data_IF_987463124589
#
_entry.id   IF_987463124589
#
_cell.length_a   1.000
_cell.length_b   1.000
_cell.length_c   1.000
_cell.angle_alpha   90.00
_cell.angle_beta   90.00
_cell.angle_gamma   90.00
#
_symmetry.space_group_name_H-M   'P 1'
#
loop_
_entity.id
_entity.type
_entity.pdbx_description
1 polymer ?
#
# COMPACT_ATOMS: atom_id res chain seq x y z
N UNK A 1 -21.01 -18.34 0.30
CA UNK A 1 -20.85 -17.18 -0.04
C UNK A 1 -19.88 -16.62 1.08
N UNK A 2 -21.09 -16.59 2.54
CA UNK A 2 -20.59 -15.69 3.82
C UNK A 2 -18.97 -16.23 3.58
N UNK A 3 -18.36 -17.54 4.18
CA UNK A 3 -16.82 -17.45 3.60
C UNK A 3 -16.51 -17.08 3.20
N UNK A 4 -16.02 -16.96 1.69
CA UNK A 4 -15.78 -15.75 0.61
C UNK A 4 -15.23 -14.43 1.27
N UNK A 5 -16.38 -14.03 2.05
CA UNK A 5 -16.43 -12.45 2.66
C UNK A 5 -15.33 -12.71 3.35
N UNK A 6 -15.33 -13.40 4.33
CA UNK A 6 -14.47 -14.02 5.69
C UNK A 6 -12.88 -13.79 5.38
N UNK A 7 -12.56 -14.67 4.43
CA UNK A 7 -11.37 -14.80 3.66
C UNK A 7 -10.37 -13.50 3.42
N UNK A 8 -11.65 -12.88 2.61
CA UNK A 8 -10.72 -11.90 1.90
C UNK A 8 -10.90 -10.40 2.54
N UNK A 9 -12.07 -10.11 3.65
CA UNK A 9 -11.63 -9.56 4.83
C UNK A 9 -11.06 -9.75 5.83
N UNK A 10 -10.47 -11.24 6.68
CA UNK A 10 -9.38 -11.52 7.05
C UNK A 10 -8.07 -11.36 6.18
N UNK A 11 -7.62 -11.11 5.16
CA UNK A 11 -6.85 -11.03 4.42
C UNK A 11 -5.79 -9.42 4.63
N UNK A 12 -6.65 -8.64 4.63
CA UNK A 12 -6.53 -7.24 5.52
C UNK A 12 -6.96 -6.98 6.69
N UNK A 13 -6.99 -7.56 7.36
CA UNK A 13 -7.90 -7.03 8.87
C UNK A 13 -6.72 -7.89 9.70
N UNK A 14 -6.33 -9.07 9.46
CA UNK A 14 -5.22 -9.74 10.26
C UNK A 14 -3.99 -9.64 10.82
N UNK A 15 -3.59 -8.75 9.13
CA UNK A 15 -1.95 -8.24 9.27
C UNK A 15 -2.36 -6.93 9.84
N UNK A 16 -3.32 -6.27 10.08
CA UNK A 16 -3.34 -4.94 10.96
C UNK A 16 -3.45 -5.48 12.30
N UNK A 17 -4.66 -5.90 12.76
CA UNK A 17 -4.91 -6.56 13.92
C UNK A 17 -3.29 -6.67 14.38
N UNK A 18 -2.68 -8.01 13.85
CA UNK A 18 -1.02 -7.94 14.06
C UNK A 18 -0.20 -7.14 14.13
N UNK A 19 -0.63 -6.24 13.34
CA UNK A 19 0.77 -5.00 13.84
C UNK A 19 0.49 -4.22 15.18
N UNK A 20 -1.21 -3.97 15.50
CA UNK A 20 -1.87 -3.19 16.83
C UNK A 20 -1.36 -4.03 17.51
N UNK A 21 -1.22 -5.50 17.63
CA UNK A 21 -0.86 -6.31 18.70
C UNK A 21 0.41 -6.48 19.05
N UNK A 22 1.30 -6.58 18.35
CA UNK A 22 2.64 -6.28 18.48
C UNK A 22 3.00 -5.22 18.76
N UNK A 23 2.82 -4.04 18.14
CA UNK A 23 2.54 -2.73 18.77
C UNK A 23 2.25 -2.82 20.48
N UNK A 24 1.11 -3.44 21.07
CA UNK A 24 0.73 -2.91 22.19
C UNK A 24 1.95 -3.57 23.49
N UNK A 25 1.89 -4.98 22.73
CA UNK A 25 2.31 -6.56 23.98
C UNK A 25 3.96 -5.71 24.24
N UNK A 26 4.57 -4.82 23.37
CA UNK A 26 5.73 -4.44 23.41
C UNK A 26 6.70 -5.77 23.94
N UNK A 27 6.79 -7.19 24.11
CA UNK A 27 7.65 -7.74 24.30
C UNK A 27 7.64 -8.75 22.80
N UNK A 28 9.06 -9.13 22.48
CA UNK A 28 9.70 -9.20 21.15
C UNK A 28 9.31 -10.76 20.74
N UNK A 29 9.15 -11.68 22.10
CA UNK A 29 9.26 -13.12 21.72
C UNK A 29 7.67 -13.32 21.53
N UNK A 30 6.57 -12.65 22.27
CA UNK A 30 5.33 -12.91 21.76
C UNK A 30 4.90 -12.24 20.63
N UNK A 31 5.78 -11.33 20.08
CA UNK A 31 5.52 -10.28 18.97
C UNK A 31 6.12 -11.47 17.59
N UNK A 32 7.31 -11.73 17.68
CA UNK A 32 7.68 -13.08 17.10
C UNK A 32 6.78 -14.44 16.81
N UNK A 33 6.70 -14.66 18.15
CA UNK A 33 5.57 -15.50 18.05
C UNK A 33 4.25 -15.26 17.36
N UNK A 34 3.67 -14.67 17.38
CA UNK A 34 1.90 -13.83 16.94
C UNK A 34 2.34 -14.01 15.30
N UNK A 35 3.42 -12.71 15.03
CA UNK A 35 3.70 -13.05 13.99
C UNK A 35 3.96 -13.89 12.93
N UNK A 36 4.81 -15.44 13.31
CA UNK A 36 4.58 -16.65 12.72
C UNK A 36 3.17 -16.74 12.02
N UNK A 37 2.56 -17.12 13.38
CA UNK A 37 1.46 -17.57 13.33
C UNK A 37 0.32 -16.85 12.52
N UNK A 38 0.09 -15.01 11.95
CA UNK A 38 -0.42 -14.70 11.63
C UNK A 38 0.06 -14.92 9.95
N UNK A 39 1.31 -14.98 9.74
CA UNK A 39 1.74 -15.10 8.53
C UNK A 39 1.36 -16.35 7.40
N UNK A 40 1.54 -17.51 8.90
CA UNK A 40 1.53 -18.80 8.08
C UNK A 40 -0.45 -18.93 7.81
N UNK A 41 -1.48 -18.12 9.00
CA UNK A 41 -2.62 -18.34 8.70
C UNK A 41 -3.29 -17.40 7.57
N UNK A 42 -2.36 -15.85 7.10
CA UNK A 42 -2.31 -15.33 5.67
C UNK A 42 -1.91 -16.27 4.29
N UNK A 43 -1.39 -17.27 4.66
CA UNK A 43 -0.70 -18.46 3.71
C UNK A 43 -1.90 -18.96 3.26
N UNK A 44 -2.28 -19.26 4.07
CA UNK A 44 -3.24 -20.67 4.38
C UNK A 44 -4.58 -20.25 3.87
N UNK A 45 -4.96 -19.24 4.27
CA UNK A 45 -6.14 -18.38 3.53
C UNK A 45 -6.08 -17.98 1.93
N UNK A 46 -4.74 -17.72 1.83
CA UNK A 46 -4.49 -17.28 0.53
C UNK A 46 -4.46 -18.87 -0.81
N UNK A 47 -4.04 -19.26 -0.18
CA UNK A 47 -4.03 -20.74 -0.64
C UNK A 47 -5.73 -21.38 -0.88
N UNK A 48 -6.72 -20.91 0.26
CA UNK A 48 -8.06 -21.71 0.26
C UNK A 48 -8.66 -20.73 -0.75
N UNK A 49 -8.47 -19.58 -1.17
CA UNK A 49 -8.77 -18.66 -1.85
C UNK A 49 -8.56 -18.83 -3.49
N UNK A 50 -7.51 -19.23 -3.65
CA UNK A 50 -6.98 -19.86 -4.89
C UNK A 50 -7.40 -21.08 -5.46
N UNK A 51 -8.02 -22.12 -4.30
CA UNK A 51 -8.53 -23.13 -4.49
C UNK A 51 -10.48 -22.84 -4.95
N UNK A 52 -10.41 -21.97 -4.11
CA UNK A 52 -11.63 -21.81 -4.26
C UNK A 52 -11.99 -21.05 -5.87
N UNK A 53 -11.15 -20.09 -5.83
CA UNK A 53 -11.25 -19.53 -7.39
C UNK A 53 -10.76 -20.56 -8.74
N UNK A 54 -10.08 -21.64 -8.49
CA UNK A 54 -9.80 -23.11 -9.00
C UNK A 54 -11.08 -24.03 -9.51
N UNK A 55 -12.02 -24.27 -8.72
CA UNK A 55 -13.50 -24.78 -8.54
C UNK A 55 -14.71 -23.51 -9.16
N UNK A 56 -14.41 -22.17 -9.12
CA UNK A 56 -15.65 -21.18 -9.06
C UNK A 56 -15.60 -20.60 -10.54
N UNK A 57 -14.71 -20.95 -11.45
CA UNK A 57 -14.26 -20.62 -12.98
C UNK A 57 -13.81 -19.39 -13.18
N UNK A 58 -13.34 -19.16 -12.30
CA UNK A 58 -11.71 -17.71 -12.50
C UNK A 58 -12.26 -16.33 -11.79
N UNK A 59 -13.49 -15.62 -11.59
CA UNK A 59 -13.79 -14.68 -11.24
C UNK A 59 -14.61 -14.20 -10.02
N UNK A 60 -13.93 -14.38 -8.18
CA UNK A 60 -15.20 -14.08 -7.19
C UNK A 60 -14.83 -12.56 -7.37
N UNK A 61 -15.92 -11.64 -7.81
CA UNK A 61 -15.89 -10.46 -7.91
C UNK A 61 -17.54 -10.23 -6.57
N UNK A 62 -16.55 -9.66 -5.61
CA UNK A 62 -17.28 -9.17 -4.54
C UNK A 62 -17.78 -7.47 -4.47
N UNK A 63 -19.06 -7.63 -5.09
CA UNK A 63 -19.87 -6.25 -4.83
C UNK A 63 -20.43 -6.20 -3.69
N UNK A 64 -19.56 -5.57 -2.59
CA UNK A 64 -19.78 -4.65 -1.44
C UNK A 64 -20.91 -4.36 -1.07
N UNK A 65 -22.31 -4.60 -1.55
CA UNK A 65 -23.50 -3.70 -1.70
C UNK A 65 -23.84 -3.46 0.13
N UNK A 66 -23.39 -2.01 0.67
CA UNK A 66 -23.81 -1.29 1.79
C UNK A 66 -22.98 -1.97 2.83
N UNK A 67 -21.49 -1.34 2.96
CA UNK A 67 -20.82 -1.97 3.56
C UNK A 67 -21.11 -1.27 5.00
N UNK A 68 -20.81 -1.92 6.78
CA UNK A 68 -20.75 -1.24 8.11
C UNK A 68 -20.60 0.57 8.30
N UNK A 69 -19.50 0.81 7.33
CA UNK A 69 -19.01 1.87 7.57
C UNK A 69 -18.42 2.13 6.11
N UNK A 70 -18.76 3.80 6.10
CA UNK A 70 -18.18 4.36 5.28
C UNK A 70 -16.91 4.61 4.33
N UNK A 71 -16.75 3.73 3.93
CA UNK A 71 -14.78 2.90 3.89
C UNK A 71 -14.15 4.51 2.58
N UNK A 72 -15.75 4.83 1.74
CA UNK A 72 -15.04 5.68 0.81
C UNK A 72 -14.16 6.83 1.63
N UNK A 73 -14.85 7.14 2.96
CA UNK A 73 -14.86 8.14 3.42
C UNK A 73 -13.66 8.08 4.32
N UNK A 74 -13.33 7.02 4.89
CA UNK A 74 -11.71 6.53 5.61
C UNK A 74 -10.57 7.05 4.57
N UNK A 75 -11.35 6.43 3.20
CA UNK A 75 -9.89 6.53 2.39
C UNK A 75 -9.88 8.05 2.05
N UNK A 76 -10.54 9.10 1.90
CA UNK A 76 -10.57 10.33 1.69
C UNK A 76 -9.55 10.89 2.66
N UNK A 77 -9.91 10.98 3.99
CA UNK A 77 -9.58 10.85 5.01
C UNK A 77 -7.86 11.19 4.99
N UNK A 78 -7.36 9.39 4.91
CA UNK A 78 -6.10 8.88 4.70
C UNK A 78 -5.80 9.62 3.56
N UNK A 79 -6.35 9.80 2.72
CA UNK A 79 -5.75 11.00 1.39
C UNK A 79 -5.49 12.25 1.64
N UNK A 80 -5.98 13.07 2.59
CA UNK A 80 -5.52 14.34 3.34
C UNK A 80 -4.03 13.93 4.39
N UNK A 81 -4.47 13.16 5.27
CA UNK A 81 -4.21 13.18 6.39
C UNK A 81 -2.03 12.57 6.22
N UNK A 82 -2.56 11.55 5.52
CA UNK A 82 -0.86 11.45 4.83
C UNK A 82 -0.27 12.07 4.62
N UNK A 83 -0.38 12.96 3.39
CA UNK A 83 0.14 14.37 2.68
C UNK A 83 0.34 15.31 3.65
N UNK A 84 -0.16 15.60 4.80
CA UNK A 84 0.14 16.29 5.87
C UNK A 84 0.60 15.64 6.58
N UNK A 85 1.14 14.39 7.11
CA UNK A 85 2.14 14.37 7.73
C UNK A 85 3.63 13.91 6.67
N UNK A 86 3.46 13.92 5.34
CA UNK A 86 4.74 14.00 4.91
C UNK A 86 5.01 15.77 5.57
N UNK A 87 4.21 16.52 5.17
CA UNK A 87 4.82 18.26 5.24
C UNK A 87 5.19 18.51 6.61
N UNK A 88 4.48 17.40 7.60
CA UNK A 88 5.51 17.95 8.90
C UNK A 88 6.86 17.23 8.97
N UNK A 89 7.11 16.16 8.31
CA UNK A 89 8.57 15.67 8.03
C UNK A 89 9.34 16.27 6.94
N UNK A 90 9.15 16.88 6.33
CA UNK A 90 9.67 17.98 5.26
C UNK A 90 10.02 18.72 6.17
N UNK A 91 9.42 19.18 6.82
CA UNK A 91 9.66 20.69 7.54
C UNK A 91 10.36 20.38 8.72
N UNK A 92 10.61 19.13 9.36
CA UNK A 92 11.35 18.59 10.35
C UNK A 92 12.95 18.26 9.42
N UNK A 93 12.80 17.68 8.23
CA UNK A 93 14.65 17.18 7.69
C UNK A 93 14.70 18.41 7.04
N UNK A 94 14.28 19.66 7.08
CA UNK A 94 14.57 21.10 6.05
C UNK A 94 14.48 20.61 4.76
N UNK A 95 13.73 19.81 4.07
CA UNK A 95 13.89 19.68 2.66
C UNK A 95 12.27 19.90 2.48
N UNK A 96 12.28 21.17 1.75
CA UNK A 96 11.76 22.06 1.07
C UNK A 96 10.93 21.29 -0.22
N UNK A 97 11.48 20.33 -1.08
CA UNK A 97 11.07 19.57 -2.03
C UNK A 97 10.00 18.87 -1.74
N UNK A 98 10.13 18.20 -0.41
CA UNK A 98 8.80 17.20 0.29
C UNK A 98 8.23 18.12 0.70
N UNK A 99 7.71 19.10 0.90
CA UNK A 99 6.96 19.80 1.37
C UNK A 99 5.75 20.66 -0.06
N UNK A 100 6.88 20.68 -0.70
CA UNK A 100 6.03 21.01 -1.88
C UNK A 100 5.71 19.99 -3.00
N UNK A 101 5.95 18.57 -2.98
CA UNK A 101 5.07 17.89 -3.59
C UNK A 101 4.52 17.21 -2.52
N UNK A 102 4.13 17.57 -0.94
CA UNK A 102 3.37 16.88 -0.46
C UNK A 102 2.14 18.20 -0.13
N UNK A 103 2.41 19.29 -0.64
CA UNK A 103 1.53 20.59 -0.67
C UNK A 103 0.26 20.04 -1.78
N UNK A 104 1.56 20.05 -3.16
CA UNK A 104 0.67 19.61 -4.59
C UNK A 104 -0.56 18.25 -4.14
N UNK A 105 0.18 17.25 -3.59
CA UNK A 105 -0.99 16.40 -3.50
C UNK A 105 -2.70 16.64 -3.03
N UNK A 106 -2.04 17.46 -1.99
CA UNK A 106 -3.43 17.64 -0.91
C UNK A 106 -3.92 18.70 -2.15
N UNK A 107 -3.48 19.85 -2.63
CA UNK A 107 -4.37 20.34 -3.82
C UNK A 107 -4.69 19.48 -5.01
N UNK A 108 -3.81 18.73 -5.46
CA UNK A 108 -4.88 17.89 -6.51
C UNK A 108 -5.37 17.24 -6.01
N UNK A 109 -5.76 16.96 -4.52
CA UNK A 109 -6.61 15.95 -4.77
C UNK A 109 -7.94 17.10 -4.16
N UNK A 110 -7.85 18.15 -3.63
CA UNK A 110 -9.07 18.74 -3.42
C UNK A 110 -9.66 19.38 -4.51
N UNK A 111 -8.67 19.58 -5.71
CA UNK A 111 -9.36 20.00 -6.75
C UNK A 111 -9.95 18.76 -7.46
N UNK A 112 -9.40 17.77 -7.33
CA UNK A 112 -10.28 16.28 -7.82
C UNK A 112 -11.92 16.40 -7.19
N UNK A 113 -11.57 16.53 -5.77
CA UNK A 113 -13.37 16.35 -5.27
C UNK A 113 -13.97 17.46 -5.38
N UNK A 114 -13.26 19.30 -5.91
CA UNK A 114 -14.54 19.82 -5.99
C UNK A 114 -15.22 19.72 -7.28
N UNK A 115 -13.99 19.45 -8.41
CA UNK A 115 -14.48 19.59 -9.81
C UNK A 115 -14.80 18.26 -10.45
N UNK A 116 -15.19 16.98 -9.50
CA UNK A 116 -15.46 15.57 -9.82
C UNK A 116 -16.47 15.51 -8.92
N UNK A 117 -17.83 15.36 -9.40
CA UNK A 117 -19.13 15.60 -8.51
C UNK A 117 -18.62 13.86 -8.46
N UNK A 118 -18.18 12.64 -7.37
CA UNK A 118 -18.18 11.85 -6.71
C UNK A 118 -19.17 11.13 -7.05
N UNK A 119 -19.98 10.52 -7.83
CA UNK A 119 -20.72 9.16 -7.58
C UNK A 119 -19.99 8.18 -6.91
N UNK A 120 -20.30 8.24 -5.56
CA UNK A 120 -19.58 7.23 -4.79
C UNK A 120 -19.46 5.98 -5.50
N UNK A 121 -18.46 5.57 -5.74
CA UNK A 121 -18.03 4.53 -6.39
C UNK A 121 -18.44 3.16 -5.75
N UNK A 122 -19.13 2.21 -6.21
CA UNK A 122 -19.68 1.26 -5.55
C UNK A 122 -18.39 0.38 -5.56
N UNK A 123 -18.15 0.10 -3.93
CA UNK A 123 -17.15 -0.75 -3.51
C UNK A 123 -16.99 -2.33 -3.98
N UNK A 124 -16.38 -2.50 -5.40
CA UNK A 124 -15.89 -3.44 -5.94
C UNK A 124 -14.65 -4.15 -5.22
N UNK A 125 -14.89 -5.14 -4.66
CA UNK A 125 -13.54 -6.00 -4.59
C UNK A 125 -13.48 -7.18 -5.40
N UNK A 126 -12.55 -7.45 -6.41
CA UNK A 126 -12.14 -8.58 -7.22
C UNK A 126 -10.90 -9.02 -6.42
N UNK A 127 -11.07 -10.03 -6.82
CA UNK A 127 -10.68 -11.40 -6.87
C UNK A 127 -10.74 -12.56 -7.80
N UNK A 128 -9.31 -11.94 -8.51
CA UNK A 128 -9.15 -12.56 -10.11
C UNK A 128 -7.70 -13.95 -9.39
N UNK A 129 -7.19 -14.63 -10.33
CA UNK A 129 -6.45 -15.32 -10.56
C UNK A 129 -4.90 -14.47 -10.42
N UNK A 130 -5.01 -13.73 -11.17
CA UNK A 130 -3.98 -12.96 -10.80
C UNK A 130 -3.79 -11.78 -9.64
N UNK A 131 -4.48 -11.41 -8.79
CA UNK A 131 -4.36 -10.66 -8.09
C UNK A 131 -4.06 -11.74 -6.84
N UNK A 132 -5.16 -12.86 -6.75
CA UNK A 132 -4.50 -14.03 -5.56
C UNK A 132 -3.31 -14.39 -5.97
N UNK A 133 -2.43 -14.85 -7.11
CA UNK A 133 -0.96 -15.06 -7.39
C UNK A 133 -0.13 -13.97 -6.79
N UNK A 134 -0.31 -12.55 -6.60
CA UNK A 134 0.42 -11.59 -6.62
C UNK A 134 0.58 -11.50 -5.24
N UNK A 135 -0.72 -11.78 -3.98
CA UNK A 135 -0.82 -12.08 -2.80
C UNK A 135 -0.50 -13.21 -2.13
N UNK A 136 -0.48 -14.55 -2.96
CA UNK A 136 0.23 -15.46 -2.65
C UNK A 136 2.28 -15.29 -2.68
N UNK A 137 2.33 -14.72 -3.61
CA UNK A 137 4.29 -14.16 -3.49
C UNK A 137 4.13 -13.22 -2.47
N UNK A 138 3.24 -11.87 -1.84
CA UNK A 138 3.62 -10.87 -0.86
C UNK A 138 3.53 -11.95 0.43
N UNK A 139 2.48 -12.68 0.84
CA UNK A 139 2.48 -13.76 1.76
C UNK A 139 3.71 -14.59 2.09
N UNK A 140 4.11 -15.41 0.83
CA UNK A 140 5.33 -16.54 1.23
C UNK A 140 6.35 -15.30 1.20
N UNK A 141 6.94 -14.23 0.57
CA UNK A 141 7.86 -12.90 1.01
C UNK A 141 7.65 -12.53 2.59
N UNK A 142 6.16 -12.54 2.97
CA UNK A 142 6.03 -12.07 4.47
C UNK A 142 6.66 -12.77 5.30
N UNK A 143 5.95 -13.86 4.86
CA UNK A 143 6.52 -15.57 6.10
C UNK A 143 7.92 -15.61 6.34
N UNK A 144 8.46 -15.95 5.11
CA UNK A 144 10.21 -15.90 4.90
C UNK A 144 11.06 -14.07 6.02
N UNK A 145 10.21 -13.06 5.53
CA UNK A 145 10.97 -12.26 6.23
C UNK A 145 10.81 -12.66 8.09
N UNK A 146 9.71 -12.67 8.33
CA UNK A 146 9.12 -12.80 9.86
C UNK A 146 9.76 -13.95 10.38
N UNK A 147 10.33 -15.12 9.68
CA UNK A 147 11.03 -15.80 10.14
C UNK A 147 12.51 -15.50 9.90
N UNK A 148 12.87 -14.62 9.49
CA UNK A 148 14.59 -14.46 9.39
C UNK A 148 14.23 -13.71 10.53
N UNK A 149 13.60 -12.74 10.59
CA UNK A 149 13.47 -11.38 12.06
C UNK A 149 13.82 -12.51 13.16
N UNK A 150 12.58 -13.71 13.34
CA UNK A 150 12.34 -14.13 14.59
C UNK A 150 13.79 -15.13 14.61
N UNK A 151 14.59 -15.35 13.54
CA UNK A 151 15.99 -16.19 13.89
C UNK A 151 16.89 -15.45 14.13
N UNK A 152 17.38 -14.35 13.70
CA UNK A 152 18.18 -12.81 13.44
C UNK A 152 18.07 -12.03 14.72
N UNK A 153 17.24 -12.13 15.66
CA UNK A 153 16.89 -11.25 16.74
C UNK A 153 17.76 -10.62 17.48
N UNK A 154 18.70 -11.77 17.49
CA UNK A 154 19.80 -10.77 18.14
C UNK A 154 20.97 -10.53 17.69
N UNK A 155 21.03 -10.84 16.41
CA UNK A 155 21.76 -9.78 15.05
C UNK A 155 21.16 -8.56 15.04
N UNK A 156 19.92 -8.73 14.83
CA UNK A 156 19.00 -7.59 14.70
C UNK A 156 19.59 -6.61 15.85
N UNK A 157 18.97 -6.89 17.36
CA UNK A 157 19.81 -6.17 18.47
C UNK A 157 21.03 -5.63 18.76
N UNK A 158 22.07 -6.42 17.88
CA UNK A 158 23.59 -6.25 17.71
C UNK A 158 23.94 -5.02 16.67
N UNK A 159 23.44 -5.03 15.44
CA UNK A 159 23.55 -4.47 14.60
C UNK A 159 22.92 -2.98 14.33
N UNK A 160 21.60 -3.05 14.92
CA UNK A 160 20.50 -1.77 14.82
C UNK A 160 20.70 -0.60 16.63
N UNK A 161 21.29 -1.69 17.07
CA UNK A 161 21.30 -1.10 18.50
C UNK A 161 19.81 -0.85 19.24
N UNK A 162 18.91 -1.79 18.28
CA UNK A 162 17.15 -0.87 19.13
C UNK A 162 17.02 -2.34 19.69
N UNK A 163 16.15 -2.03 21.45
CA UNK A 163 15.52 -2.96 21.91
C UNK A 163 14.29 -2.49 22.50
N UNK A 164 13.59 -3.79 22.53
CA UNK A 164 12.11 -3.84 22.90
C UNK A 164 11.56 -3.17 21.91
N UNK A 165 10.82 -1.64 22.51
CA UNK A 165 9.45 -1.22 22.31
C UNK A 165 10.15 -1.10 20.20
N UNK A 166 11.04 -0.05 20.09
CA UNK A 166 11.65 0.08 18.74
C UNK A 166 11.38 -0.77 17.86
N UNK A 167 11.41 -2.24 18.36
CA UNK A 167 11.50 -3.48 17.92
C UNK A 167 10.53 -4.08 17.08
N UNK A 168 9.60 -4.00 18.40
CA UNK A 168 8.43 -4.20 17.88
C UNK A 168 7.58 -3.32 16.81
N UNK A 169 7.79 -2.06 16.55
CA UNK A 169 7.30 -0.92 16.05
C UNK A 169 7.95 -1.83 14.79
N UNK A 170 8.80 -1.83 14.66
CA UNK A 170 9.70 -2.60 13.48
C UNK A 170 8.59 -3.66 12.83
N UNK A 171 8.38 -4.86 13.12
CA UNK A 171 7.88 -5.96 12.96
C UNK A 171 6.31 -5.34 12.53
N UNK A 172 6.18 -4.54 13.99
CA UNK A 172 4.68 -3.87 13.30
C UNK A 172 4.11 -2.97 12.19
N UNK A 173 5.51 -2.56 11.67
CA UNK A 173 5.77 -1.73 10.36
C UNK A 173 5.91 -2.94 8.69
N UNK A 174 6.27 -4.09 9.21
CA UNK A 174 6.30 -4.86 8.30
C UNK A 174 4.43 -5.63 7.84
N UNK A 175 4.17 -5.52 8.60
CA UNK A 175 2.56 -6.11 8.98
C UNK A 175 1.45 -5.00 8.39
N UNK A 176 1.48 -3.76 8.64
CA UNK A 176 1.06 -3.39 8.31
C UNK A 176 1.14 -2.93 6.32
N UNK A 177 2.47 -2.84 6.14
CA UNK A 177 3.09 -3.00 4.79
C UNK A 177 2.90 -3.85 4.14
N UNK A 178 2.30 -5.07 4.50
CA UNK A 178 1.81 -6.47 3.93
C UNK A 178 0.09 -6.34 3.93
N UNK A 179 -0.65 -5.92 4.88
CA UNK A 179 -1.92 -5.77 4.91
C UNK A 179 -2.50 -4.65 3.28
N UNK A 180 -1.69 -3.17 3.66
CA UNK A 180 -1.66 -2.52 2.22
C UNK A 180 -1.66 -3.06 1.12
N UNK A 181 -0.33 -3.74 1.22
CA UNK A 181 -0.13 -4.32 -0.13
C UNK A 181 -1.40 -5.14 -0.37
N UNK A 182 -1.84 -6.31 0.46
CA UNK A 182 -2.75 -7.24 -0.31
C UNK A 182 -3.72 -6.13 -0.36
N UNK A 183 -4.44 -4.95 0.13
CA UNK A 183 -5.84 -4.24 0.23
C UNK A 183 -5.33 -3.62 -1.50
N UNK A 184 -4.18 -3.14 -1.98
CA UNK A 184 -4.14 -2.35 -2.86
C UNK A 184 -4.00 -3.50 -4.05
N UNK A 185 -3.78 -4.87 -3.90
CA UNK A 185 -3.50 -5.91 -5.19
C UNK A 185 -5.44 -6.42 -5.57
N UNK A 186 -6.26 -6.10 -4.41
CA UNK A 186 -7.74 -6.57 -4.24
C UNK A 186 -8.92 -5.35 -4.52
N UNK A 187 -8.23 -3.97 -4.62
CA UNK A 187 -8.84 -2.81 -4.94
C UNK A 187 -8.85 -2.93 -6.26
N UNK A 188 -10.16 -2.63 -6.96
CA UNK A 188 -10.77 -2.40 -8.03
C UNK A 188 -10.62 -1.12 -8.48
N UNK A 189 -10.69 0.17 -7.73
CA UNK A 189 -10.70 1.12 -7.63
C UNK A 189 -8.96 2.29 -7.87
N UNK A 190 -9.23 2.66 -8.93
CA UNK A 190 -8.08 3.47 -9.00
C UNK A 190 -7.58 4.67 -7.82
N UNK A 191 -8.92 5.35 -7.49
CA UNK A 191 -8.77 6.06 -6.63
C UNK A 191 -8.34 5.63 -4.81
N UNK A 192 -9.00 4.36 -4.78
CA UNK A 192 -8.21 3.75 -3.36
C UNK A 192 -6.82 3.30 -3.76
N UNK A 193 -6.40 3.20 -4.51
CA UNK A 193 -5.03 2.66 -4.90
C UNK A 193 -3.91 3.86 -4.37
N UNK A 194 -4.39 5.14 -4.34
CA UNK A 194 -3.47 6.42 -3.68
C UNK A 194 -2.99 6.34 -2.49
N UNK A 195 -4.25 6.52 -1.67
CA UNK A 195 -3.48 6.50 -0.15
C UNK A 195 -2.79 5.04 0.18
N UNK A 196 -3.31 3.95 -0.47
CA UNK A 196 -2.42 2.77 0.17
C UNK A 196 -0.92 2.63 -0.59
N UNK A 197 -0.77 3.38 -2.06
CA UNK A 197 0.12 4.04 -1.85
C UNK A 197 1.20 4.94 -1.41
N UNK A 198 0.40 5.93 -0.72
CA UNK A 198 0.76 7.04 0.49
C UNK A 198 1.24 6.09 1.95
N UNK A 199 0.49 5.34 2.05
CA UNK A 199 1.31 4.09 3.34
C UNK A 199 1.74 3.22 2.99
N UNK A 200 2.14 2.85 2.02
CA UNK A 200 3.55 2.07 1.65
C UNK A 200 4.76 2.89 1.43
N UNK A 201 4.62 4.12 0.92
CA UNK A 201 5.43 5.34 1.25
C UNK A 201 5.98 5.61 2.65
N UNK A 202 5.36 5.87 3.82
CA UNK A 202 5.26 5.75 4.77
C UNK A 202 6.05 5.02 5.58
N UNK A 203 5.32 3.54 5.44
CA UNK A 203 5.89 2.13 6.12
C UNK A 203 7.35 2.36 6.02
N UNK A 204 7.71 2.55 4.08
CA UNK A 204 8.91 2.09 3.79
C UNK A 204 10.41 3.42 4.29
N UNK A 205 9.58 4.35 4.31
CA UNK A 205 10.61 5.59 4.95
C UNK A 205 10.90 5.16 6.47
N UNK A 206 9.61 4.99 7.30
CA UNK A 206 9.84 4.64 8.81
C UNK A 206 10.93 3.44 9.03
N UNK A 207 10.72 2.28 7.89
CA UNK A 207 11.54 1.12 8.11
C UNK A 207 13.01 1.84 7.94
N UNK A 208 13.41 2.48 6.56
CA UNK A 208 14.58 3.00 6.54
C UNK A 208 15.01 3.88 7.52
N UNK A 209 14.29 4.60 8.07
CA UNK A 209 14.70 5.27 9.01
C UNK A 209 14.96 4.07 10.98
N UNK A 210 14.82 3.30 10.89
CA UNK A 210 14.52 2.72 11.52
C UNK A 210 16.00 2.07 11.99
N UNK A 211 16.01 1.58 10.58
CA UNK A 211 17.56 1.40 10.34
C UNK A 211 18.75 2.23 10.80
N UNK A 212 18.62 3.63 9.98
CA UNK A 212 19.41 4.37 10.03
C UNK A 212 19.60 5.31 11.10
N UNK A 213 18.61 5.31 12.29
CA UNK A 213 18.32 5.96 13.57
C UNK A 213 18.47 7.04 13.16
N UNK A 214 18.37 8.34 12.38
CA UNK A 214 18.25 9.33 12.53
C UNK A 214 17.46 9.68 10.65
N UNK A 215 16.82 11.22 11.57
CA UNK A 215 15.52 11.76 10.44
C UNK A 215 15.85 12.19 9.21
N UNK A 216 17.03 12.57 8.96
CA UNK A 216 18.01 13.05 8.31
C UNK A 216 18.96 12.09 7.08
N UNK A 217 18.60 11.37 7.46
CA UNK A 217 19.62 9.98 7.15
C UNK A 217 19.66 10.37 4.99
N UNK A 218 20.47 10.74 4.40
CA UNK A 218 20.42 11.01 2.95
C UNK A 218 19.58 10.16 2.07
N UNK A 219 19.76 8.61 2.53
CA UNK A 219 19.34 7.42 1.86
C UNK A 219 17.43 7.31 2.05
N UNK A 220 17.31 7.77 2.99
CA UNK A 220 15.68 7.64 3.96
C UNK A 220 15.53 9.20 3.14
N UNK A 221 15.59 10.20 3.64
CA UNK A 221 15.53 11.18 2.40
C UNK A 221 15.04 11.14 1.23
N UNK A 222 16.09 10.77 0.79
CA UNK A 222 15.99 10.19 -1.81
C UNK A 222 14.90 9.23 -1.28
N UNK A 223 14.82 8.42 -0.48
CA UNK A 223 13.53 7.14 -0.80
C UNK A 223 12.30 7.81 -0.93
N UNK A 224 12.04 8.66 0.62
CA UNK A 224 10.35 9.42 0.79
C UNK A 224 10.67 10.63 -0.54
N UNK A 225 11.95 11.28 -1.03
CA UNK A 225 11.24 12.42 -1.90
C UNK A 225 10.92 11.38 -3.74
N UNK A 226 11.54 10.59 -4.10
CA UNK A 226 11.20 9.54 -4.93
C UNK A 226 9.99 9.17 -4.98
N UNK A 227 9.45 8.47 -4.02
CA UNK A 227 8.08 7.93 -3.52
C UNK A 227 7.12 9.37 -3.66
N UNK A 228 7.43 10.56 -3.28
CA UNK A 228 6.47 11.13 -3.17
C UNK A 228 6.37 11.65 -4.98
N UNK A 229 7.27 12.09 -5.30
CA UNK A 229 7.32 12.10 -6.86
C UNK A 229 6.30 10.93 -7.30
N UNK A 230 6.58 9.78 -7.19
CA UNK A 230 5.79 8.82 -8.12
C UNK A 230 4.14 8.93 -7.16
N UNK A 231 4.21 9.26 -5.92
CA UNK A 231 3.02 9.81 -5.44
C UNK A 231 1.52 10.68 -6.32
N UNK A 232 2.78 11.93 -6.50
CA UNK A 232 2.13 13.25 -7.31
C UNK A 232 1.89 13.09 -8.82
N UNK A 233 2.67 11.74 -9.27
CA UNK A 233 2.42 11.42 -10.97
C UNK A 233 1.30 10.51 -10.83
N UNK A 234 0.85 9.66 -9.79
CA UNK A 234 0.06 9.19 -9.67
C UNK A 234 -1.59 9.56 -9.44
N UNK A 235 -1.72 10.68 -8.74
CA UNK A 235 -2.98 11.37 -8.54
C UNK A 235 -2.86 12.44 -9.60
N UNK A 236 -2.11 13.14 -10.54
CA UNK A 236 -2.11 13.73 -11.67
C UNK A 236 -3.06 12.68 -12.85
N UNK A 237 -2.27 11.28 -12.63
CA UNK A 237 -2.89 10.21 -13.69
C UNK A 237 -4.05 9.77 -13.54
N UNK A 238 -4.97 9.94 -11.89
CA UNK A 238 -5.97 9.80 -12.09
C UNK A 238 -7.00 10.64 -12.38
N UNK A 239 -6.94 11.91 -11.92
CA UNK A 239 -7.39 13.06 -12.59
C UNK A 239 -7.53 13.17 -14.01
N UNK A 240 -6.37 12.80 -14.75
CA UNK A 240 -6.64 12.22 -15.91
C UNK A 240 -7.17 11.81 -16.52
N UNK A 241 -7.28 10.57 -16.20
CA UNK A 241 -8.07 9.13 -16.37
C UNK A 241 -9.48 9.33 -15.80
N UNK A 242 -10.09 9.65 -15.31
CA UNK A 242 -11.22 10.57 -14.57
C UNK A 242 -11.84 11.87 -15.48
N UNK A 243 -10.97 12.41 -16.20
CA UNK A 243 -11.37 13.28 -16.74
C UNK A 243 -12.28 13.24 -18.26
N UNK A 244 -11.22 12.12 -18.62
CA UNK A 244 -11.26 11.09 -20.26
C UNK A 244 -12.57 10.04 -20.33
N UNK A 245 -12.43 9.36 -18.98
CA UNK A 245 -13.32 8.35 -19.09
C UNK A 245 -14.30 8.25 -18.05
N UNK A 246 -14.48 9.04 -17.41
CA UNK A 246 -15.39 9.34 -15.95
C UNK A 246 -15.48 8.12 -14.98
N UNK A 247 -15.06 7.46 -15.27
CA UNK A 247 -15.14 6.20 -14.15
C UNK A 247 -13.43 5.79 -13.86
N UNK A 248 -13.70 5.48 -12.49
CA UNK A 248 -12.27 5.06 -11.75
C UNK A 248 -12.27 3.90 -11.39
N UNK A 249 -13.27 2.62 -11.87
CA UNK A 249 -12.71 1.06 -11.65
C UNK A 249 -12.02 0.88 -12.54
N UNK A 250 -11.04 0.10 -12.32
CA UNK A 250 -9.94 -0.50 -13.00
C UNK A 250 -10.75 -1.39 -14.48
N UNK A 251 -11.70 -2.25 -14.06
CA UNK A 251 -12.42 -3.10 -15.10
C UNK A 251 -13.45 -2.52 -15.89
N UNK A 252 -13.81 -1.51 -15.70
CA UNK A 252 -14.37 -0.60 -16.33
C UNK A 252 -13.89 0.51 -17.50
N UNK A 253 -12.27 0.94 -16.98
CA UNK A 253 -11.22 1.42 -17.81
C UNK A 253 -10.59 0.21 -18.79
N UNK A 254 -10.57 -0.84 -18.79
CA UNK A 254 -9.98 -2.07 -19.69
C UNK A 254 -11.03 -1.89 -20.66
N UNK A 255 -12.17 -1.89 -20.25
CA UNK A 255 -13.63 -2.32 -21.23
C UNK A 255 -13.62 -0.80 -21.88
N UNK A 256 -13.89 0.13 -21.64
CA UNK A 256 -13.71 1.73 -22.26
C UNK A 256 -12.49 1.63 -22.98
N UNK A 257 -11.33 1.27 -22.93
CA UNK A 257 -10.49 0.85 -24.18
C UNK A 257 -10.81 0.63 -25.79
N UNK A 258 -11.22 1.72 -26.41
CA UNK A 258 -11.65 1.25 -27.95
C UNK A 258 -10.16 1.36 -28.32
N UNK A 259 -9.54 0.29 -29.01
CA UNK A 259 -8.48 0.08 -29.63
C UNK A 259 -7.80 1.03 -30.79
N UNK A 260 -7.94 2.26 -30.89
CA UNK A 260 -7.98 2.94 -31.77
C UNK A 260 -7.34 4.66 -31.44
N UNK A 261 -7.29 5.16 -29.78
CA UNK A 261 -7.20 6.38 -28.88
C UNK A 261 -5.67 6.18 -28.47
N UNK A 262 -4.94 6.13 -30.02
CA UNK A 262 -3.25 6.57 -28.81
C UNK A 262 -3.05 8.25 -29.25
N UNK A 263 -4.08 8.67 -29.35
CA UNK A 263 -3.83 10.33 -29.54
C UNK A 263 -4.88 11.13 -28.60
N UNK A 264 -5.41 10.00 -26.97
CA UNK A 264 -5.75 10.88 -25.99
C UNK A 264 -4.99 10.74 -24.53
N UNK A 265 -5.26 11.70 -23.29
CA UNK A 265 -5.01 11.79 -22.78
C UNK A 265 -4.06 10.68 -21.55
N UNK A 266 -4.60 9.25 -22.48
CA UNK A 266 -4.70 8.03 -21.39
C UNK A 266 -3.03 7.17 -21.92
N UNK A 267 -2.42 7.26 -22.63
CA UNK A 267 -0.63 7.08 -23.03
C UNK A 267 -0.24 7.91 -22.00
N UNK A 268 -0.28 9.18 -21.60
CA UNK A 268 0.59 9.94 -20.66
C UNK A 268 0.17 9.40 -19.17
N UNK A 269 -1.34 9.21 -18.69
CA UNK A 269 -1.57 8.68 -17.59
C UNK A 269 -0.89 7.39 -17.64
N UNK A 270 -1.38 6.43 -18.32
CA UNK A 270 -0.23 4.92 -18.09
C UNK A 270 1.00 5.62 -18.17
N UNK A 271 1.83 6.03 -18.65
CA UNK A 271 2.95 6.37 -18.55
C UNK A 271 3.69 6.86 -17.44
N UNK A 272 2.65 7.75 -17.15
CA UNK A 272 2.75 8.49 -15.50
C UNK A 272 2.91 7.57 -14.04
N UNK A 273 1.86 6.43 -14.19
CA UNK A 273 1.51 5.50 -13.24
C UNK A 273 2.82 4.42 -13.45
N UNK A 274 3.27 4.30 -14.94
CA UNK A 274 4.07 3.17 -14.78
C UNK A 274 5.58 3.68 -14.72
N UNK A 275 5.84 5.13 -14.61
CA UNK A 275 7.27 5.99 -14.29
C UNK A 275 7.13 6.28 -13.07
N UNK A 276 5.56 6.38 -12.15
CA UNK A 276 5.89 5.98 -10.68
C UNK A 276 6.22 4.70 -10.20
N UNK A 277 5.48 3.43 -10.71
CA UNK A 277 6.29 2.52 -10.42
C UNK A 277 7.73 2.51 -10.83
N UNK A 278 8.17 2.64 -11.65
CA UNK A 278 9.71 2.27 -12.06
C UNK A 278 10.85 3.22 -11.10
N UNK A 279 9.95 4.65 -10.69
CA UNK A 279 10.76 5.24 -9.18
C UNK A 279 10.97 4.41 -8.27
N UNK A 280 9.69 3.68 -7.79
CA UNK A 280 10.01 2.99 -6.88
C UNK A 280 11.24 1.68 -6.43
N UNK A 281 11.36 1.20 -8.71
CA UNK A 281 12.23 0.43 -8.12
C UNK A 281 13.79 0.66 -8.63
N UNK A 282 13.73 1.89 -8.84
CA UNK A 282 15.14 2.23 -9.51
C UNK A 282 16.05 3.16 -7.93
N UNK A 283 15.48 3.24 -7.29
CA UNK A 283 16.42 3.29 -5.87
C UNK A 283 17.25 2.23 -5.05
N UNK A 284 16.49 0.64 -5.22
CA UNK A 284 17.33 -0.61 -4.58
C UNK A 284 19.09 -0.33 -5.70
N UNK A 285 19.16 0.23 -6.81
CA UNK A 285 20.36 0.46 -7.79
C UNK A 285 21.17 1.29 -7.40
N UNK A 286 20.76 2.33 -6.81
CA UNK A 286 21.72 3.37 -6.44
C UNK A 286 22.81 3.40 -5.38
N UNK A 287 22.41 2.58 -4.43
CA UNK A 287 23.49 2.46 -3.30
C UNK A 287 24.09 1.37 -3.38
N UNK A 288 24.14 0.81 -4.39
CA UNK A 288 25.14 -0.76 -4.18
C UNK A 288 26.48 -0.18 -5.02
N UNK A 289 26.56 1.25 -5.29
CA UNK A 289 28.24 1.75 -5.97
C UNK A 289 28.12 2.98 -5.02
N UNK A 290 28.25 2.73 -3.56
CA UNK A 290 29.00 3.41 -2.57
C UNK A 290 29.85 2.66 -1.55
#
# INVERSE_FOLDING_TARGET
MLGNYFLLTLTFILPVACALLCYLVNNIKICSLIGRITSFVLLVSIVIIIQQLANSRGKIAIIVMNPPFNINRIIGLVSILLPTYFIYVGIKIKKIPVCVLAVLQILAMILFEVFSDIKNPVITVTASYMSASIMFLFATVLTFVVFLIARYMDLLEKKLGIKGRAQAAFISLIFIFSGVLNSMVTSDNILWLYPFWGVTTLCTYLLVLHVSGKMDDVNAVQLLYLNLIGSTLFIIAIILVYKTYGVLALGDISKSMPYGRLLGLLPPSMALISFAGFIRVVFLKLNENK
#
